data_IF_153178921376
#
_entry.id   IF_153178921376
#
_cell.length_a   1.000
_cell.length_b   1.000
_cell.length_c   1.000
_cell.angle_alpha   90.00
_cell.angle_beta   90.00
_cell.angle_gamma   90.00
#
_symmetry.space_group_name_H-M   'P 1'
#
loop_
_entity.id
_entity.type
_entity.pdbx_description
1 polymer ?
#
# COMPACT_ATOMS: atom_id res chain seq x y z
N UNK A 1 -19.60 -5.96 5.06
CA UNK A 1 -18.71 -6.80 5.44
C UNK A 1 -18.35 -7.10 6.93
N UNK A 2 -17.41 -8.32 7.13
CA UNK A 2 -17.08 -8.91 8.68
C UNK A 2 -15.85 -7.74 9.22
N UNK A 3 -16.05 -7.84 10.32
CA UNK A 3 -15.06 -6.87 10.94
C UNK A 3 -13.96 -7.12 10.80
N UNK A 4 -12.49 -6.78 10.33
CA UNK A 4 -11.22 -7.20 10.10
C UNK A 4 -11.12 -7.53 11.33
N UNK A 5 -9.75 -8.54 11.74
CA UNK A 5 -9.48 -9.14 12.77
C UNK A 5 -8.47 -8.03 13.46
N UNK A 6 -8.55 -7.87 14.85
CA UNK A 6 -7.39 -6.81 15.33
C UNK A 6 -6.26 -6.64 14.93
N UNK A 7 -5.31 -5.87 14.56
CA UNK A 7 -3.90 -5.91 14.28
C UNK A 7 -3.17 -6.98 15.10
N UNK A 8 -3.04 -6.97 16.68
CA UNK A 8 -2.54 -7.54 17.79
C UNK A 8 -2.44 -8.94 17.24
N UNK A 9 -3.85 -9.80 17.59
CA UNK A 9 -4.30 -10.69 17.40
C UNK A 9 -3.88 -11.81 15.54
N UNK A 10 -3.36 -10.63 15.07
CA UNK A 10 -3.14 -11.34 13.44
C UNK A 10 -1.31 -11.49 13.98
N UNK A 11 -0.43 -10.87 14.44
CA UNK A 11 0.60 -10.52 15.22
C UNK A 11 0.81 -11.73 15.71
N UNK A 12 0.26 -12.30 16.72
CA UNK A 12 0.68 -13.17 17.64
C UNK A 12 0.31 -14.07 17.47
N UNK A 13 -0.69 -14.57 15.97
CA UNK A 13 -0.91 -15.68 15.48
C UNK A 13 -0.24 -16.00 14.54
N UNK A 14 0.54 -15.08 13.68
CA UNK A 14 1.85 -15.43 12.91
C UNK A 14 3.01 -15.45 13.96
N UNK A 15 3.09 -15.01 14.95
CA UNK A 15 4.15 -15.44 15.75
C UNK A 15 4.20 -17.32 16.26
N UNK A 16 2.81 -17.45 16.32
CA UNK A 16 2.90 -18.89 16.89
C UNK A 16 2.97 -19.62 15.98
N UNK A 17 2.81 -19.17 14.81
CA UNK A 17 2.54 -19.77 13.34
C UNK A 17 4.08 -20.42 12.84
N UNK A 18 5.04 -19.01 13.20
CA UNK A 18 6.67 -18.99 13.30
C UNK A 18 7.93 -19.55 13.77
N UNK A 19 6.84 -20.02 15.22
CA UNK A 19 7.35 -21.22 15.74
C UNK A 19 7.55 -22.72 14.84
N UNK A 20 6.80 -22.92 14.10
CA UNK A 20 6.86 -24.08 13.81
C UNK A 20 6.77 -25.60 14.65
N UNK A 21 6.43 -25.37 15.52
CA UNK A 21 5.52 -26.51 16.44
C UNK A 21 4.34 -27.38 15.80
N UNK A 22 3.40 -26.55 14.83
CA UNK A 22 2.46 -26.89 14.42
C UNK A 22 2.42 -26.54 12.92
N UNK A 23 1.61 -28.10 12.16
CA UNK A 23 1.24 -27.54 11.04
C UNK A 23 0.63 -26.11 10.91
N UNK A 24 0.12 -25.52 9.85
CA UNK A 24 -0.57 -24.11 9.64
C UNK A 24 -2.20 -24.74 9.43
N UNK A 25 -2.47 -25.47 9.12
CA UNK A 25 -3.99 -25.74 9.02
C UNK A 25 -4.65 -25.90 10.45
N UNK A 26 -3.69 -26.63 11.68
CA UNK A 26 -3.99 -26.67 12.91
C UNK A 26 -3.94 -25.62 13.57
N UNK A 27 -2.69 -24.70 13.42
CA UNK A 27 -2.89 -23.56 14.45
C UNK A 27 -4.06 -22.53 13.77
N UNK A 28 -4.34 -22.60 12.92
CA UNK A 28 -5.50 -22.21 12.19
C UNK A 28 -6.94 -22.43 13.11
N UNK A 29 -6.97 -23.74 12.96
CA UNK A 29 -7.96 -24.34 13.66
C UNK A 29 -8.26 -24.05 15.28
N UNK A 30 -7.11 -24.15 15.43
CA UNK A 30 -7.05 -23.65 17.23
C UNK A 30 -6.90 -21.97 17.50
N UNK A 31 -6.67 -21.49 16.20
CA UNK A 31 -7.36 -19.87 16.64
C UNK A 31 -8.88 -19.35 15.95
N UNK A 32 -9.39 -20.44 15.25
CA UNK A 32 -11.21 -20.11 14.32
C UNK A 32 -10.93 -19.28 13.49
N UNK A 33 -9.83 -19.64 12.82
CA UNK A 33 -9.47 -18.83 11.46
C UNK A 33 -9.21 -20.12 10.34
N UNK A 34 -9.63 -19.66 9.07
CA UNK A 34 -9.33 -20.37 7.75
C UNK A 34 -7.80 -20.31 7.56
N UNK A 35 -7.08 -21.59 7.12
CA UNK A 35 -5.95 -21.77 7.21
C UNK A 35 -5.57 -20.88 5.37
N UNK A 36 -6.22 -20.66 4.86
CA UNK A 36 -5.78 -19.34 4.00
C UNK A 36 -6.07 -18.51 4.78
N UNK A 37 -6.63 -17.89 5.24
CA UNK A 37 -6.30 -16.54 6.02
C UNK A 37 -5.06 -16.56 6.43
N UNK A 38 -4.49 -17.61 7.59
CA UNK A 38 -2.99 -17.25 8.09
C UNK A 38 -1.96 -17.76 7.14
N UNK A 39 -2.01 -18.35 5.69
CA UNK A 39 -1.38 -18.18 5.19
C UNK A 39 -0.96 -16.92 4.16
N UNK A 40 -1.78 -16.12 4.18
CA UNK A 40 -2.23 -14.69 3.40
C UNK A 40 -1.47 -13.82 4.96
N UNK A 41 -1.73 -13.54 5.94
CA UNK A 41 -1.21 -13.61 7.27
C UNK A 41 0.50 -13.29 7.33
N UNK A 42 1.01 -14.65 7.04
CA UNK A 42 2.67 -15.29 6.98
C UNK A 42 2.96 -14.34 5.53
N UNK A 43 2.37 -14.68 4.56
CA UNK A 43 2.97 -13.47 2.85
C UNK A 43 3.28 -12.12 3.48
N UNK A 44 2.52 -11.88 4.07
CA UNK A 44 2.34 -10.07 4.78
C UNK A 44 3.57 -10.07 5.40
N UNK A 45 3.51 -10.87 6.88
CA UNK A 45 4.74 -10.66 7.70
C UNK A 45 5.90 -10.83 7.15
N UNK A 46 6.25 -11.61 5.96
CA UNK A 46 7.20 -12.32 5.11
C UNK A 46 7.60 -11.17 4.30
N UNK A 47 6.81 -10.23 3.60
CA UNK A 47 7.00 -8.93 2.66
C UNK A 47 7.28 -8.23 3.74
N UNK A 48 6.85 -7.31 5.21
CA UNK A 48 6.96 -6.78 5.31
C UNK A 48 8.34 -7.02 6.59
N UNK A 49 8.61 -8.17 6.67
CA UNK A 49 10.34 -8.25 7.13
C UNK A 49 11.39 -8.10 6.26
N UNK A 50 11.16 -8.21 4.59
CA UNK A 50 12.11 -8.24 3.98
C UNK A 50 12.23 -9.64 3.14
N UNK A 51 11.74 -10.47 3.58
CA UNK A 51 12.28 -12.01 3.49
C UNK A 51 11.18 -11.94 2.23
N UNK A 52 10.84 -11.98 1.68
CA UNK A 52 9.98 -12.14 0.39
C UNK A 52 9.92 -10.37 -0.36
N UNK A 53 10.26 -10.83 -1.73
CA UNK A 53 9.81 -9.23 -2.48
C UNK A 53 8.12 -9.28 -2.66
N UNK A 54 7.80 -8.23 -2.35
CA UNK A 54 6.34 -7.63 -2.50
C UNK A 54 6.58 -6.08 -2.07
N UNK A 55 5.55 -5.49 -2.12
CA UNK A 55 4.97 -4.22 -1.06
C UNK A 55 4.56 -4.28 -0.24
N UNK A 56 5.42 -3.34 0.71
CA UNK A 56 4.58 -3.36 2.05
C UNK A 56 3.02 -2.33 2.25
N UNK A 57 2.87 -2.91 3.49
CA UNK A 57 1.68 -1.30 3.72
C UNK A 57 1.86 -0.46 3.50
N UNK A 58 3.23 -0.09 3.89
CA UNK A 58 3.86 1.60 3.83
C UNK A 58 4.30 2.09 2.42
N UNK A 59 4.73 0.96 1.42
CA UNK A 59 5.53 1.40 0.26
C UNK A 59 3.87 1.80 -0.81
N UNK A 60 2.82 0.66 -0.33
CA UNK A 60 1.62 1.12 -1.13
C UNK A 60 0.51 2.45 -0.78
N UNK A 61 1.04 2.83 0.50
CA UNK A 61 0.57 4.25 0.82
C UNK A 61 1.45 5.06 0.36
N UNK A 62 3.08 5.33 0.18
CA UNK A 62 3.91 6.14 0.05
C UNK A 62 3.67 6.37 -1.86
N UNK A 63 3.26 5.30 -2.38
CA UNK A 63 2.91 4.94 -3.87
C UNK A 63 1.58 5.82 -3.95
N UNK A 64 0.34 5.88 -3.46
CA UNK A 64 -0.38 6.64 -3.50
C UNK A 64 -0.48 7.79 -3.13
N UNK A 65 0.43 7.77 -2.08
CA UNK A 65 0.43 9.84 -1.74
C UNK A 65 1.34 10.62 -3.12
N UNK A 66 2.57 9.85 -3.48
CA UNK A 66 3.07 10.02 -4.83
C UNK A 66 2.29 10.04 -5.87
N UNK A 67 1.28 9.37 -6.16
CA UNK A 67 0.50 9.51 -7.13
C UNK A 67 -0.04 10.71 -6.93
N UNK A 68 -0.44 10.71 -6.15
CA UNK A 68 -1.82 12.04 -6.00
C UNK A 68 -1.04 13.41 -6.02
N UNK A 69 0.28 13.50 -5.57
CA UNK A 69 1.35 14.62 -6.11
C UNK A 69 1.97 14.75 -6.98
N UNK A 70 1.94 13.55 -8.18
CA UNK A 70 1.98 13.39 -9.47
C UNK A 70 1.23 14.38 -10.11
N UNK A 71 -0.10 13.91 -9.77
CA UNK A 71 -1.64 14.07 -10.55
C UNK A 71 -1.55 15.79 -10.24
N UNK A 72 -1.54 16.20 -9.33
CA UNK A 72 -1.57 17.83 -8.81
C UNK A 72 -0.97 18.65 -9.55
N UNK A 73 0.25 17.93 -9.52
CA UNK A 73 1.79 19.08 -10.45
C UNK A 73 1.58 19.25 -11.84
N UNK A 74 0.88 17.79 -12.16
CA UNK A 74 0.56 17.93 -13.62
C UNK A 74 -0.21 19.05 -14.27
N UNK A 75 -1.39 19.30 -13.11
CA UNK A 75 -2.26 20.02 -13.13
C UNK A 75 -2.12 21.84 -12.70
N UNK A 76 -0.88 21.53 -11.48
CA UNK A 76 -0.43 22.89 -12.12
C UNK A 76 0.51 23.79 -12.84
N UNK A 77 1.27 22.48 -13.70
CA UNK A 77 2.71 23.06 -14.44
C UNK A 77 1.16 22.73 -16.02
N UNK A 78 0.00 22.08 -16.30
CA UNK A 78 -0.63 23.00 -16.85
C UNK A 78 -1.60 24.03 -16.78
N UNK A 79 -1.67 24.70 -15.92
CA UNK A 79 -2.26 25.75 -15.50
C UNK A 79 -0.79 27.03 -15.84
N UNK A 80 -0.07 27.08 -15.25
CA UNK A 80 1.70 27.47 -15.36
C UNK A 80 1.19 27.61 -17.24
N UNK A 81 1.42 26.83 -17.71
CA UNK A 81 1.85 26.70 -19.18
C UNK A 81 0.52 27.29 -19.81
N UNK A 82 -0.27 27.62 -19.48
CA UNK A 82 -1.89 28.17 -20.02
C UNK A 82 -1.14 29.61 -20.00
N UNK A 83 -0.80 30.06 -18.48
CA UNK A 83 -0.88 31.47 -18.12
C UNK A 83 0.79 31.68 -19.14
N UNK A 84 1.63 31.47 -19.38
CA UNK A 84 2.79 31.41 -20.37
C UNK A 84 2.72 31.66 -21.59
N UNK A 85 1.46 31.16 -22.17
CA UNK A 85 1.28 30.66 -23.28
C UNK A 85 0.19 32.59 -23.33
N UNK A 86 -0.65 32.37 -22.86
CA UNK A 86 -1.26 33.63 -22.67
C UNK A 86 -0.52 35.09 -22.90
N UNK A 87 0.24 35.05 -21.78
CA UNK A 87 1.01 36.11 -21.94
C UNK A 87 2.37 36.44 -22.74
N UNK A 88 2.38 35.51 -23.40
CA UNK A 88 3.32 35.75 -24.67
C UNK A 88 2.30 35.99 -25.84
N UNK A 89 1.41 35.81 -26.31
CA UNK A 89 0.70 36.26 -27.01
C UNK A 89 0.06 37.88 -26.69
N UNK A 90 -0.02 38.22 -25.12
CA UNK A 90 -0.01 39.65 -25.03
C UNK A 90 1.03 40.21 -25.20
N UNK A 91 2.04 39.75 -25.45
CA UNK A 91 3.54 40.76 -25.83
C UNK A 91 3.89 40.74 -27.34
N UNK A 92 2.96 40.11 -28.41
CA UNK A 92 3.27 40.38 -29.62
C UNK A 92 2.90 41.60 -30.06
N UNK A 93 3.76 42.55 -30.71
CA UNK A 93 3.59 43.75 -31.64
C UNK A 93 2.48 43.92 -32.16
N UNK A 94 1.71 44.78 -32.02
CA UNK A 94 0.22 45.16 -33.01
C UNK A 94 1.03 45.39 -34.30
N UNK A 95 1.03 44.25 -35.56
CA UNK A 95 0.87 44.63 -36.67
C UNK A 95 0.62 46.29 -37.11
#
# INVERSE_FOLDING_TARGET
MPKPYPQEFRDDVVAVARQGQAPLKQVAKDFGISEGCLSNWMKKADVADGNRPGLSGDDVAELRAAKKRIRLLEQENEVLRRAAAYLSQANLPGK
#
